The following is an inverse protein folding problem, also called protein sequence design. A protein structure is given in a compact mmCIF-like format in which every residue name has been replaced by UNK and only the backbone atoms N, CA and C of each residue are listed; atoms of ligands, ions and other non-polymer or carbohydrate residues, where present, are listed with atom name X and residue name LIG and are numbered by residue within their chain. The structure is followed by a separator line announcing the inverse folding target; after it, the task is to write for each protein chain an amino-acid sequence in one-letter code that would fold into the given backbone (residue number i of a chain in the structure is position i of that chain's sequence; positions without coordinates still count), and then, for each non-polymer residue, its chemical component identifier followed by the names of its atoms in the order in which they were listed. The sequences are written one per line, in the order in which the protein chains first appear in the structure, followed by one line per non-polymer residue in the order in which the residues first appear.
data_IF_378103744050
#
_entry.id   IF_378103744050
#
_cell.length_a   1.000
_cell.length_b   1.000
_cell.length_c   1.000
_cell.angle_alpha   90.00
_cell.angle_beta   90.00
_cell.angle_gamma   90.00
#
_symmetry.space_group_name_H-M   'P 1'
#
loop_
_entity.id
_entity.type
_entity.pdbx_description
1 polymer ?
#
# COMPACT_ATOMS: atom_id res chain seq x y z
N UNK A 1 -20.65 2.86 16.97
CA UNK A 1 -19.44 2.28 17.26
C UNK A 1 -18.61 1.90 16.01
N UNK A 2 -17.55 2.73 16.02
CA UNK A 2 -16.44 2.78 14.94
C UNK A 2 -15.99 1.23 14.67
N UNK A 3 -16.61 0.11 14.11
CA UNK A 3 -15.72 -1.39 14.86
C UNK A 3 -14.85 -1.46 13.60
N UNK A 4 -13.87 -0.60 13.24
CA UNK A 4 -12.95 -0.30 12.22
C UNK A 4 -11.67 -0.04 13.05
N UNK A 5 -11.80 0.99 14.29
CA UNK A 5 -11.01 1.43 14.54
C UNK A 5 -10.01 0.68 16.15
N UNK A 6 -10.58 -0.31 16.32
CA UNK A 6 -10.44 -0.89 17.58
C UNK A 6 -9.78 -2.76 16.47
N UNK A 7 -10.26 -2.69 15.75
CA UNK A 7 -9.98 -3.85 14.89
C UNK A 7 -8.76 -3.53 14.36
N UNK A 8 -8.11 -2.09 13.90
CA UNK A 8 -6.58 -2.13 13.29
C UNK A 8 -6.17 -1.98 14.38
N UNK A 9 -6.21 -1.05 16.26
CA UNK A 9 -5.10 -1.30 17.01
C UNK A 9 -5.37 -2.58 16.43
N UNK A 10 -6.36 -3.39 17.49
CA UNK A 10 -5.87 -4.78 17.78
C UNK A 10 -5.01 -5.51 17.06
N UNK A 11 -5.12 -5.89 15.27
CA UNK A 11 -4.14 -6.17 14.41
C UNK A 11 -2.89 -5.48 14.27
N UNK A 12 -2.75 -4.17 15.08
CA UNK A 12 -1.20 -3.62 14.94
C UNK A 12 -0.88 -4.22 16.43
N UNK A 13 -1.45 -4.22 17.33
CA UNK A 13 -0.76 -4.88 18.90
C UNK A 13 -0.57 -6.63 18.40
N UNK A 14 -1.23 -7.17 17.57
CA UNK A 14 -1.07 -8.58 17.24
C UNK A 14 0.57 -8.69 15.99
N UNK A 15 0.57 -7.95 14.78
CA UNK A 15 1.69 -7.77 14.59
C UNK A 15 2.59 -7.30 15.08
N UNK A 16 2.39 -6.63 16.05
CA UNK A 16 3.71 -6.70 16.73
C UNK A 16 4.06 -7.68 17.90
N UNK A 17 3.03 -8.21 18.38
CA UNK A 17 3.47 -9.30 19.19
C UNK A 17 3.76 -10.96 18.60
N UNK A 18 3.56 -11.05 17.63
CA UNK A 18 4.14 -11.45 16.37
C UNK A 18 5.46 -11.32 16.02
N UNK A 19 6.01 -10.38 15.77
CA UNK A 19 7.20 -9.94 15.48
C UNK A 19 8.27 -10.01 16.54
N UNK A 20 8.15 -9.43 17.43
CA UNK A 20 8.40 -9.63 19.01
C UNK A 20 8.98 -10.94 19.18
N UNK A 21 7.85 -12.03 19.20
CA UNK A 21 7.43 -13.32 19.23
C UNK A 21 8.40 -14.08 18.40
N UNK A 22 8.54 -13.88 17.20
CA UNK A 22 9.42 -14.21 16.13
C UNK A 22 10.77 -14.42 16.32
N UNK A 23 11.06 -12.70 16.70
CA UNK A 23 12.65 -12.17 16.81
C UNK A 23 13.05 -13.49 18.18
N UNK A 24 12.23 -13.40 19.44
CA UNK A 24 12.42 -14.83 20.29
C UNK A 24 12.89 -15.65 19.80
N UNK A 25 12.05 -16.03 19.20
CA UNK A 25 12.07 -18.01 18.85
C UNK A 25 12.51 -17.97 17.52
N UNK A 26 12.84 -17.29 16.39
CA UNK A 26 14.09 -17.35 15.73
C UNK A 26 15.34 -18.36 15.96
N UNK A 27 16.32 -18.65 16.83
CA UNK A 27 16.57 -19.72 17.27
C UNK A 27 16.21 -20.63 17.13
N UNK A 28 15.13 -21.19 17.36
CA UNK A 28 14.35 -22.26 17.92
C UNK A 28 14.02 -22.73 16.24
N UNK A 29 12.81 -24.12 16.57
CA UNK A 29 12.60 -24.58 15.17
C UNK A 29 11.16 -24.16 14.73
N UNK A 30 11.33 -23.55 13.45
CA UNK A 30 10.65 -23.52 13.01
C UNK A 30 8.97 -23.38 12.93
N UNK A 31 8.72 -24.66 13.19
CA UNK A 31 6.97 -24.66 14.05
C UNK A 31 6.53 -23.87 15.28
N UNK A 32 7.84 -23.20 16.61
CA UNK A 32 7.48 -22.61 17.20
C UNK A 32 6.88 -20.91 17.20
N UNK A 33 7.75 -20.77 15.43
CA UNK A 33 7.25 -19.21 15.32
C UNK A 33 6.14 -19.49 14.70
N UNK A 34 5.64 -20.89 13.78
CA UNK A 34 4.01 -20.81 13.17
C UNK A 34 3.52 -20.64 15.17
N UNK A 35 3.52 -21.36 15.55
CA UNK A 35 2.40 -21.49 17.07
C UNK A 35 2.28 -19.96 17.94
N UNK A 36 4.12 -19.31 18.09
CA UNK A 36 3.51 -17.89 18.43
C UNK A 36 2.53 -16.90 17.15
N UNK A 37 2.86 -17.31 16.01
CA UNK A 37 1.72 -16.73 15.14
C UNK A 37 0.51 -17.06 15.34
N UNK A 38 -0.03 -18.46 14.93
CA UNK A 38 -1.07 -18.57 15.27
C UNK A 38 -1.99 -18.44 16.97
N UNK A 39 -1.20 -18.64 17.93
CA UNK A 39 -1.71 -17.72 18.92
C UNK A 39 -1.92 -17.02 18.81
N UNK A 40 -1.08 -15.66 18.69
CA UNK A 40 -1.05 -14.10 18.16
C UNK A 40 -2.22 -13.71 17.90
N UNK A 41 -2.41 -14.53 16.72
CA UNK A 41 -4.09 -14.43 15.80
C UNK A 41 -5.10 -14.97 16.24
N UNK A 42 -5.28 -15.85 16.79
CA UNK A 42 -6.03 -16.55 17.58
C UNK A 42 -6.14 -15.69 18.60
N UNK A 43 -5.64 -14.96 19.98
CA UNK A 43 -5.42 -14.30 20.58
C UNK A 43 -6.34 -13.14 20.29
N UNK A 44 -5.88 -12.28 19.20
CA UNK A 44 -6.38 -11.54 18.91
C UNK A 44 -7.78 -11.21 18.64
N UNK A 45 -8.61 -12.41 17.57
CA UNK A 45 -9.47 -12.70 17.14
C UNK A 45 -10.35 -12.83 18.77
N UNK A 46 -9.78 -13.35 19.46
CA UNK A 46 -11.22 -12.99 20.19
C UNK A 46 -10.87 -12.33 21.35
N UNK A 47 -10.28 -11.47 21.69
CA UNK A 47 -10.11 -10.06 22.39
C UNK A 47 -10.95 -9.31 21.24
N UNK A 48 -11.08 -8.98 20.30
CA UNK A 48 -11.97 -8.53 19.28
C UNK A 48 -13.39 -9.25 19.31
N UNK A 49 -13.77 -10.46 19.36
CA UNK A 49 -14.58 -11.08 19.60
C UNK A 49 -15.64 -10.35 21.01
N UNK A 50 -14.28 -10.53 22.23
CA UNK A 50 -15.42 -9.61 23.54
C UNK A 50 -15.45 -8.13 23.39
N UNK A 51 -14.56 -7.27 23.04
CA UNK A 51 -14.79 -6.11 22.63
C UNK A 51 -16.32 -5.36 21.80
N UNK A 52 -16.42 -6.51 21.30
CA UNK A 52 -17.46 -6.32 19.99
C UNK A 52 -18.55 -7.04 20.80
N UNK A 53 -19.13 -8.57 21.17
CA UNK A 53 -19.52 -8.88 22.82
C UNK A 53 -20.43 -9.61 21.55
N UNK A 54 -19.58 -9.79 20.24
CA UNK A 54 -20.50 -10.77 19.36
C UNK A 54 -19.48 -11.96 20.14
N UNK A 55 -20.10 -13.54 19.30
CA UNK A 55 -20.02 -14.64 19.47
C UNK A 55 -18.61 -15.17 18.69
N UNK A 56 -17.64 -16.16 18.90
CA UNK A 56 -16.61 -16.36 18.15
C UNK A 56 -16.89 -17.06 17.00
N UNK A 57 -17.88 -17.30 16.64
CA UNK A 57 -19.10 -18.20 15.84
C UNK A 57 -19.56 -16.89 14.46
N UNK A 58 -20.19 -15.98 15.19
CA UNK A 58 -20.22 -14.78 14.22
C UNK A 58 -19.63 -13.74 13.78
N UNK A 59 -18.61 -13.63 14.33
CA UNK A 59 -17.03 -13.34 14.13
C UNK A 59 -16.94 -13.06 12.34
N UNK A 60 -16.54 -14.08 11.66
CA UNK A 60 -16.07 -14.24 10.35
C UNK A 60 -17.46 -13.58 9.60
N UNK A 61 -18.87 -13.86 9.71
CA UNK A 61 -19.62 -13.39 9.32
C UNK A 61 -19.68 -11.52 9.54
N UNK A 62 -19.60 -11.11 10.89
CA UNK A 62 -19.06 -9.82 10.86
C UNK A 62 -17.93 -9.27 9.92
N UNK A 63 -16.92 -9.95 10.19
CA UNK A 63 -15.69 -9.14 9.40
C UNK A 63 -16.01 -9.61 7.61
N UNK A 64 -16.73 -10.11 7.34
CA UNK A 64 -17.05 -10.14 5.95
C UNK A 64 -18.25 -8.78 5.56
N UNK A 65 -18.64 -8.95 6.90
CA UNK A 65 -19.82 -7.21 6.17
C UNK A 65 -19.28 -6.03 6.87
N UNK A 66 -17.80 -6.32 7.29
CA UNK A 66 -16.83 -5.30 7.62
C UNK A 66 -16.36 -4.95 5.83
N UNK A 67 -15.92 -5.72 5.33
CA UNK A 67 -15.14 -5.99 3.69
C UNK A 67 -16.04 -5.80 2.91
N UNK A 68 -17.58 -5.78 3.03
CA UNK A 68 -18.39 -5.30 1.97
C UNK A 68 -19.47 -4.50 2.26
N UNK A 69 -19.71 -4.16 3.42
CA UNK A 69 -20.76 -2.67 4.06
C UNK A 69 -20.15 -1.64 4.08
N UNK A 70 -20.03 -0.29 3.41
CA UNK A 70 -19.48 1.00 3.63
C UNK A 70 -19.63 1.84 5.50
N UNK A 71 -18.75 2.26 5.07
CA UNK A 71 -18.99 2.81 6.71
C UNK A 71 -20.24 3.20 6.90
N UNK A 72 -21.02 4.27 5.65
CA UNK A 72 -22.17 4.46 6.23
C UNK A 72 -23.45 3.86 6.41
N UNK A 73 -23.28 2.88 6.03
CA UNK A 73 -24.47 1.58 6.22
C UNK A 73 -23.99 1.18 7.69
N UNK A 74 -22.82 1.46 8.18
CA UNK A 74 -22.89 0.68 9.88
C UNK A 74 -23.33 1.00 10.67
N UNK A 75 -24.06 2.37 10.73
CA UNK A 75 -24.80 3.67 11.62
C UNK A 75 -26.59 3.11 11.56
N UNK A 76 -26.81 2.56 10.34
CA UNK A 76 -28.30 2.14 10.46
C UNK A 76 -28.91 1.04 10.71
N UNK A 77 -29.53 1.23 12.05
CA UNK A 77 -30.00 0.09 12.57
C UNK A 77 -31.28 -0.67 11.92
N UNK A 78 -31.79 -1.45 12.63
CA UNK A 78 -32.76 -2.35 11.82
C UNK A 78 -33.69 -1.24 11.51
N UNK A 79 -34.51 -0.18 11.67
CA UNK A 79 -35.30 1.06 11.03
C UNK A 79 -34.60 1.42 9.75
N UNK A 80 -35.24 0.35 8.52
CA UNK A 80 -34.64 1.13 7.23
C UNK A 80 -35.22 2.52 6.82
N UNK A 81 -34.24 3.41 6.69
CA UNK A 81 -34.05 4.15 5.58
C UNK A 81 -32.93 3.96 4.51
N UNK A 82 -33.27 2.59 3.69
CA UNK A 82 -31.64 2.83 3.24
C UNK A 82 -31.50 4.12 2.54
N UNK A 83 -30.88 5.21 2.86
CA UNK A 83 -30.44 6.45 1.90
C UNK A 83 -29.37 6.57 0.85
N UNK A 84 -29.97 6.89 -0.58
CA UNK A 84 -29.36 7.27 -1.24
C UNK A 84 -27.49 7.35 -0.74
N UNK A 85 -27.35 7.88 -0.08
CA UNK A 85 -25.56 7.95 0.17
C UNK A 85 -25.24 6.51 0.89
N UNK A 86 -25.51 5.54 1.06
CA UNK A 86 -25.30 4.26 1.47
C UNK A 86 -24.95 3.22 0.11
N UNK A 87 -26.12 3.44 -1.00
CA UNK A 87 -26.06 2.95 -2.22
C UNK A 87 -24.47 3.35 -2.78
N UNK A 88 -24.50 4.61 -2.81
CA UNK A 88 -23.45 4.99 -3.39
C UNK A 88 -21.84 4.43 -2.72
N UNK A 89 -22.01 4.66 -1.50
CA UNK A 89 -20.50 3.96 -0.36
C UNK A 89 -20.95 2.56 -0.96
N UNK A 90 -21.87 1.51 -0.95
CA UNK A 90 -21.73 0.42 -1.24
C UNK A 90 -21.00 0.03 -2.93
N UNK A 91 -21.73 1.25 -3.68
CA UNK A 91 -21.17 0.90 -5.38
C UNK A 91 -19.58 1.07 -5.13
N UNK A 92 -19.22 2.40 -4.70
CA UNK A 92 -17.91 2.49 -4.79
C UNK A 92 -17.06 1.32 -4.69
N UNK A 93 -17.19 0.82 -3.20
CA UNK A 93 -16.25 -0.41 -2.83
C UNK A 93 -16.30 -1.46 -3.14
N UNK A 94 -17.62 -1.71 -3.90
CA UNK A 94 -17.66 -3.09 -4.96
C UNK A 94 -16.41 -2.45 -6.51
N UNK A 95 -16.94 -1.43 -6.86
CA UNK A 95 -16.17 -1.72 -7.85
C UNK A 95 -14.44 -1.35 -7.77
N UNK A 96 -14.05 -0.40 -6.37
CA UNK A 96 -12.69 -0.98 -5.79
C UNK A 96 -12.54 -2.16 -5.47
N UNK A 97 -13.21 -3.06 -4.94
CA UNK A 97 -12.57 -4.42 -4.92
C UNK A 97 -12.44 -4.87 -6.33
N UNK A 98 -13.31 -5.28 -7.16
CA UNK A 98 -13.39 -5.27 -8.07
C UNK A 98 -11.83 -4.90 -9.22
N UNK A 99 -11.24 -3.68 -8.99
CA UNK A 99 -10.28 -2.90 -9.40
C UNK A 99 -9.31 -3.43 -8.96
N UNK A 100 -8.86 -3.83 -7.36
CA UNK A 100 -7.92 -4.84 -6.47
C UNK A 100 -7.81 -6.04 -7.56
N UNK A 101 -8.74 -7.24 -7.01
CA UNK A 101 -8.78 -8.06 -7.58
C UNK A 101 -8.25 -8.33 -9.07
N UNK A 102 -8.49 -7.53 -10.29
CA UNK A 102 -7.99 -7.37 -11.21
C UNK A 102 -6.48 -7.07 -11.24
N UNK A 103 -5.56 -5.84 -10.27
CA UNK A 103 -4.43 -5.74 -10.28
C UNK A 103 -3.87 -7.14 -9.86
N UNK A 104 -4.45 -7.82 -8.41
CA UNK A 104 -3.42 -9.14 -8.18
C UNK A 104 -3.50 -9.87 -9.18
N UNK A 105 -4.77 -10.37 -10.03
CA UNK A 105 -4.61 -11.05 -11.24
C UNK A 105 -3.77 -10.69 -11.87
N UNK A 106 -3.29 -9.84 -12.95
CA UNK A 106 -2.85 -9.13 -13.41
C UNK A 106 -0.89 -9.22 -13.06
N UNK A 107 -0.93 -9.07 -11.50
CA UNK A 107 -0.10 -9.52 -10.83
C UNK A 107 0.81 -11.22 -11.01
N UNK A 108 -0.41 -12.06 -10.97
CA UNK A 108 -0.48 -13.52 -10.37
C UNK A 108 0.10 -13.95 -12.03
N UNK A 109 -1.05 -13.42 -12.95
CA UNK A 109 -0.48 -13.82 -14.85
C UNK A 109 0.98 -13.49 -14.88
N UNK A 110 0.86 -12.74 -14.43
CA UNK A 110 2.25 -11.90 -15.09
C UNK A 110 3.38 -12.42 -14.07
N UNK A 111 3.70 -12.60 -12.95
CA UNK A 111 4.79 -13.57 -12.07
C UNK A 111 4.80 -14.82 -12.84
N UNK A 112 3.15 -15.78 -12.85
CA UNK A 112 3.32 -16.51 -13.93
C UNK A 112 4.37 -16.65 -14.81
N UNK A 113 4.17 -15.83 -15.86
CA UNK A 113 4.72 -15.88 -17.09
C UNK A 113 5.77 -15.42 -17.21
N UNK A 114 6.68 -14.85 -16.19
CA UNK A 114 7.95 -14.41 -16.13
C UNK A 114 8.39 -15.81 -15.53
N UNK A 115 8.19 -16.40 -14.42
CA UNK A 115 8.49 -17.68 -13.53
C UNK A 115 9.01 -18.65 -14.96
N UNK A 116 8.19 -19.00 -15.89
CA UNK A 116 8.04 -19.42 -17.27
C UNK A 116 9.18 -19.40 -18.24
N UNK A 117 9.80 -18.02 -17.76
CA UNK A 117 10.77 -17.37 -19.01
C UNK A 117 12.08 -17.80 -18.33
N UNK A 118 12.14 -17.81 -16.81
CA UNK A 118 13.24 -17.93 -16.07
C UNK A 118 14.62 -16.83 -16.11
N UNK A 119 14.44 -15.73 -16.64
CA UNK A 119 14.53 -14.02 -16.44
C UNK A 119 14.35 -13.33 -15.91
N UNK A 120 14.94 -12.57 -14.96
CA UNK A 120 14.66 -11.68 -14.14
C UNK A 120 15.39 -10.28 -14.86
N UNK A 121 14.50 -9.40 -15.21
CA UNK A 121 14.24 -8.13 -15.97
C UNK A 121 13.91 -7.60 -14.29
N UNK A 122 14.57 -5.48 -14.50
CA UNK A 122 14.17 -4.80 -13.53
C UNK A 122 12.31 -4.30 -14.00
N UNK A 123 12.02 -4.64 -15.34
CA UNK A 123 10.46 -4.52 -15.70
C UNK A 123 9.84 -4.96 -14.56
N UNK A 124 10.03 -6.48 -14.08
CA UNK A 124 9.35 -6.61 -13.35
C UNK A 124 8.88 -6.33 -12.41
N UNK A 125 10.03 -6.11 -11.88
CA UNK A 125 10.04 -5.27 -10.23
C UNK A 125 8.62 -4.28 -10.74
N UNK A 126 9.29 -3.13 -11.63
CA UNK A 126 8.53 -2.28 -11.87
C UNK A 126 6.73 -2.24 -12.09
N UNK A 127 6.18 -3.91 -12.46
CA UNK A 127 5.14 -3.73 -13.12
C UNK A 127 4.52 -4.23 -11.41
N UNK A 128 4.98 -5.02 -10.56
CA UNK A 128 4.32 -4.88 -9.40
C UNK A 128 4.51 -3.95 -8.04
N UNK A 129 5.31 -2.61 -8.80
CA UNK A 129 5.35 -2.06 -7.72
C UNK A 129 4.08 -0.85 -7.95
N UNK A 130 3.67 -0.90 -9.93
CA UNK A 130 2.92 -0.11 -10.44
C UNK A 130 1.37 -0.30 -9.92
N UNK A 131 1.52 -2.16 -9.76
CA UNK A 131 -0.09 -2.53 -9.10
C UNK A 131 -0.21 -2.23 -7.90
N UNK A 132 0.45 -2.39 -7.10
CA UNK A 132 0.45 -2.40 -5.74
C UNK A 132 0.33 -0.77 -5.36
N UNK A 133 0.78 0.00 -6.00
CA UNK A 133 0.75 1.54 -6.07
C UNK A 133 -0.74 1.61 -6.70
N UNK A 134 -1.26 1.39 -7.75
CA UNK A 134 -3.01 1.25 -8.48
C UNK A 134 -3.77 1.33 -7.00
N UNK A 135 -3.25 0.14 -6.55
CA UNK A 135 -4.25 -0.27 -5.27
C UNK A 135 -4.29 0.15 -3.93
N UNK A 136 -3.30 0.86 -3.46
CA UNK A 136 -2.38 2.04 -2.29
C UNK A 136 -3.68 3.41 -2.48
N UNK A 137 -3.21 3.81 -3.87
CA UNK A 137 -3.75 5.28 -4.54
C UNK A 137 -5.14 5.34 -4.58
N UNK A 138 -6.04 4.25 -5.21
CA UNK A 138 -7.42 3.76 -5.15
C UNK A 138 -8.04 3.81 -3.94
N UNK A 139 -7.41 3.02 -3.12
CA UNK A 139 -7.92 2.98 -1.52
C UNK A 139 -8.08 4.06 -0.64
N UNK A 140 -6.95 4.98 -1.04
CA UNK A 140 -6.93 6.02 -0.35
C UNK A 140 -7.97 7.18 -1.09
N UNK A 141 -8.14 7.02 -2.33
CA UNK A 141 -8.63 8.16 -2.59
C UNK A 141 -10.52 7.51 -2.65
N UNK A 142 -10.80 6.52 -2.25
CA UNK A 142 -12.17 5.72 -2.04
C UNK A 142 -12.52 5.33 -0.83
N UNK A 143 -11.93 5.04 -0.03
CA UNK A 143 -11.51 4.22 1.55
C UNK A 143 -10.75 4.25 2.34
N UNK A 144 -10.16 5.12 2.51
CA UNK A 144 -9.13 4.91 3.53
C UNK A 144 -8.88 4.51 4.87
N UNK A 145 -9.81 3.88 5.61
CA UNK A 145 -10.08 2.81 6.90
C UNK A 145 -9.76 1.56 5.97
N UNK A 146 -10.77 1.16 5.08
CA UNK A 146 -10.26 0.08 4.22
C UNK A 146 -8.88 -0.31 3.90
N UNK A 147 -8.09 0.76 2.80
CA UNK A 147 -6.91 0.49 3.10
C UNK A 147 -5.61 0.38 4.28
N UNK A 148 -6.12 1.07 5.21
CA UNK A 148 -5.48 0.81 6.43
C UNK A 148 -5.87 -0.80 6.94
N UNK A 149 -6.74 -0.84 6.57
CA UNK A 149 -7.01 -2.42 7.64
C UNK A 149 -6.53 -3.62 6.89
N UNK A 150 -6.70 -3.59 5.34
CA UNK A 150 -5.93 -4.36 4.50
C UNK A 150 -4.53 -4.00 4.25
N UNK A 151 -3.55 -3.57 4.42
CA UNK A 151 -2.19 -3.06 4.72
C UNK A 151 -2.31 -3.74 6.11
N UNK A 152 -2.65 -3.73 6.97
CA UNK A 152 -2.27 -4.36 8.27
C UNK A 152 -2.44 -6.03 8.03
N UNK A 153 -3.79 -6.49 7.85
CA UNK A 153 -4.14 -7.50 6.95
C UNK A 153 -2.94 -8.56 6.39
N UNK A 154 -2.80 -7.83 5.21
CA UNK A 154 -1.89 -8.25 3.91
C UNK A 154 -0.07 -8.37 4.66
N UNK A 155 -0.23 -7.43 5.81
CA UNK A 155 1.22 -7.48 6.47
C UNK A 155 1.24 -8.44 7.67
N UNK A 156 0.29 -8.84 8.19
CA UNK A 156 -0.14 -10.46 8.95
C UNK A 156 0.17 -11.69 8.19
N UNK A 157 -0.56 -11.48 6.61
CA UNK A 157 -0.40 -12.80 6.20
C UNK A 157 1.08 -12.88 5.42
N UNK A 158 1.89 -11.65 4.92
CA UNK A 158 3.54 -12.10 4.52
C UNK A 158 3.99 -12.67 5.48
N UNK A 159 3.93 -12.19 6.99
CA UNK A 159 4.38 -12.68 8.65
C UNK A 159 4.32 -14.06 8.12
N UNK A 160 2.96 -14.58 8.01
CA UNK A 160 2.52 -15.96 8.25
C UNK A 160 3.19 -17.13 7.45
N UNK A 161 3.15 -16.07 5.94
CA UNK A 161 3.62 -17.04 4.62
C UNK A 161 5.57 -17.00 5.19
N UNK A 162 5.98 -16.01 5.26
CA UNK A 162 7.75 -15.31 4.89
C UNK A 162 8.33 -16.03 6.37
N UNK A 163 7.48 -16.29 7.64
CA UNK A 163 7.74 -16.72 8.69
C UNK A 163 8.04 -18.25 8.72
N UNK A 164 7.90 -19.09 7.29
CA UNK A 164 8.30 -20.23 7.12
C UNK A 164 9.58 -20.63 6.18
N UNK A 165 10.12 -19.17 6.01
CA UNK A 165 11.58 -19.11 5.41
C UNK A 165 12.03 -17.78 5.66
N UNK A 166 13.13 -18.34 6.81
CA UNK A 166 13.93 -16.93 6.83
C UNK A 166 14.89 -16.56 5.91
N UNK A 167 14.16 -15.27 4.87
CA UNK A 167 15.11 -15.12 4.53
C UNK A 167 14.98 -13.51 3.86
N UNK A 168 15.22 -12.38 4.31
CA UNK A 168 15.34 -11.31 3.41
C UNK A 168 13.94 -9.96 2.56
N UNK A 169 12.61 -9.73 3.36
CA UNK A 169 12.01 -8.26 3.07
C UNK A 169 11.68 -7.05 3.77
N UNK A 170 12.15 -7.79 5.49
CA UNK A 170 11.13 -6.83 6.38
C UNK A 170 11.36 -5.52 6.73
N UNK A 171 12.65 -5.01 6.37
CA UNK A 171 13.66 -3.89 6.48
C UNK A 171 12.55 -3.05 5.64
N UNK A 172 12.11 -3.04 4.45
CA UNK A 172 11.61 -1.82 3.52
C UNK A 172 10.43 -1.38 3.86
N UNK A 173 9.56 -1.89 4.76
CA UNK A 173 8.25 -1.25 5.25
C UNK A 173 8.27 -0.78 6.51
N UNK A 174 8.72 -1.62 7.78
CA UNK A 174 8.78 -0.65 8.96
C UNK A 174 9.86 0.63 8.75
N UNK A 175 10.79 0.78 8.02
CA UNK A 175 11.60 2.28 8.10
C UNK A 175 10.53 2.85 7.48
N UNK A 176 9.39 3.44 7.22
CA UNK A 176 8.41 4.30 7.06
C UNK A 176 7.37 4.79 8.19
N UNK A 177 7.82 4.06 9.22
CA UNK A 177 6.60 4.23 10.46
C UNK A 177 6.95 5.62 10.75
N UNK A 178 6.74 6.35 10.60
CA UNK A 178 6.57 7.59 11.45
C UNK A 178 7.17 9.19 10.55
N UNK A 179 5.76 9.72 10.43
CA UNK A 179 6.13 11.09 9.44
C UNK A 179 6.75 11.45 7.81
N UNK A 180 6.51 10.17 7.45
CA UNK A 180 6.60 10.66 6.00
C UNK A 180 5.58 9.97 4.98
N UNK A 181 4.29 10.14 5.32
CA UNK A 181 3.72 8.90 4.45
C UNK A 181 3.07 9.52 3.60
N UNK A 182 3.09 10.30 3.03
CA UNK A 182 2.32 11.25 1.73
C UNK A 182 3.43 11.42 0.02
N UNK A 183 4.21 12.09 0.31
CA UNK A 183 5.04 12.23 -0.52
C UNK A 183 6.19 11.62 -1.10
N UNK A 184 6.66 10.25 -0.41
CA UNK A 184 7.78 9.30 -0.37
C UNK A 184 7.11 8.26 -1.36
N UNK A 185 5.43 7.68 -1.24
CA UNK A 185 5.23 6.30 -2.09
C UNK A 185 4.95 6.57 -3.23
N UNK A 186 4.36 8.06 -3.33
CA UNK A 186 3.94 8.89 -4.31
C UNK A 186 5.30 9.01 -5.58
N UNK A 187 5.78 9.55 -5.26
CA UNK A 187 7.16 10.02 -5.77
C UNK A 187 8.00 8.65 -6.34
N UNK A 188 8.31 7.50 -5.79
CA UNK A 188 9.20 6.59 -5.74
C UNK A 188 8.39 5.41 -6.53
N UNK A 189 7.65 5.38 -6.08
CA UNK A 189 6.75 3.99 -6.81
C UNK A 189 5.91 4.70 -8.36
N UNK A 190 5.24 5.44 -8.21
CA UNK A 190 4.56 5.90 -9.78
C UNK A 190 5.56 6.83 -10.59
N UNK A 191 6.19 7.79 -10.00
CA UNK A 191 7.28 7.82 -10.83
C UNK A 191 7.86 7.43 -11.81
N UNK A 192 9.00 6.31 -11.16
CA UNK A 192 9.83 5.48 -11.52
C UNK A 192 9.25 4.29 -12.58
N UNK A 193 8.05 4.02 -12.19
CA UNK A 193 7.36 3.26 -12.92
C UNK A 193 6.68 3.68 -14.45
N UNK A 194 6.12 4.85 -14.15
CA UNK A 194 5.43 5.62 -15.57
C UNK A 194 6.85 5.84 -16.40
N UNK A 195 7.78 6.31 -15.63
CA UNK A 195 9.37 7.01 -16.67
C UNK A 195 9.87 5.64 -17.31
N UNK A 196 9.74 4.68 -16.31
CA UNK A 196 10.08 3.25 -16.67
C UNK A 196 9.39 2.73 -18.51
N UNK A 197 8.41 2.63 -18.17
CA UNK A 197 7.28 2.42 -19.58
C UNK A 197 7.27 3.39 -20.50
N UNK A 198 7.23 4.68 -20.31
CA UNK A 198 7.11 5.80 -21.27
C UNK A 198 8.54 5.76 -22.06
N UNK A 199 9.72 5.82 -20.69
CA UNK A 199 11.24 6.23 -21.75
C UNK A 199 11.47 4.87 -22.48
N UNK A 200 11.14 3.26 -22.18
CA UNK A 200 11.58 1.70 -22.61
C UNK A 200 10.48 2.12 -23.80
N UNK A 201 9.34 2.19 -24.08
CA UNK A 201 8.83 2.13 -25.59
C UNK A 201 8.60 3.83 -26.34
N UNK A 202 8.68 4.83 -25.55
CA UNK A 202 8.74 6.21 -26.41
C UNK A 202 10.25 7.02 -25.86
N UNK A 203 10.74 6.81 -25.39
CA UNK A 203 11.41 7.22 -24.88
C UNK A 203 13.12 7.27 -26.33
N UNK A 204 13.77 8.67 -26.78
CA UNK A 204 14.16 8.60 -28.13
C UNK A 204 15.82 9.57 -27.96
N UNK A 205 14.98 10.57 -27.03
CA UNK A 205 16.09 11.47 -27.07
C UNK A 205 16.56 11.25 -25.48
N UNK A 206 17.80 10.65 -25.11
CA UNK A 206 18.73 10.34 -23.58
C UNK A 206 19.66 11.65 -23.05
N UNK A 207 19.57 11.91 -21.82
CA UNK A 207 20.05 12.77 -20.79
C UNK A 207 21.54 12.68 -21.57
N UNK A 208 22.30 13.87 -21.70
CA UNK A 208 24.08 13.90 -21.32
C UNK A 208 24.68 12.35 -19.87
N UNK A 209 25.46 12.10 -20.27
CA UNK A 209 26.08 11.02 -19.51
C UNK A 209 25.08 10.18 -18.91
N UNK A 210 23.90 9.89 -18.90
CA UNK A 210 22.16 9.18 -18.70
C UNK A 210 22.17 8.06 -19.34
N UNK A 211 21.51 6.55 -19.12
CA UNK A 211 20.95 5.85 -19.58
C UNK A 211 19.75 6.53 -19.60
N UNK A 212 19.11 7.01 -19.30
CA UNK A 212 17.76 7.67 -19.04
C UNK A 212 16.83 8.59 -20.58
N UNK A 213 15.70 9.05 -20.35
CA UNK A 213 15.28 9.49 -21.46
C UNK A 213 14.22 10.96 -21.33
N UNK A 214 14.43 11.81 -21.34
CA UNK A 214 14.10 12.95 -21.49
C UNK A 214 12.73 12.61 -21.44
N UNK A 215 12.45 11.95 -22.28
CA UNK A 215 10.30 11.22 -22.27
C UNK A 215 9.96 10.65 -21.06
N UNK A 216 10.91 9.98 -20.83
CA UNK A 216 10.61 9.09 -19.66
C UNK A 216 10.96 10.14 -18.11
N UNK A 217 11.55 11.05 -18.15
CA UNK A 217 11.82 12.28 -17.25
C UNK A 217 10.72 13.13 -17.07
N UNK A 218 10.20 13.09 -18.48
CA UNK A 218 9.19 13.88 -18.03
C UNK A 218 7.79 13.40 -17.66
N UNK A 219 7.58 12.51 -18.20
CA UNK A 219 6.35 11.11 -17.84
C UNK A 219 6.56 10.77 -16.70
N UNK A 220 7.77 10.72 -15.82
CA UNK A 220 7.69 11.04 -13.86
C UNK A 220 7.44 12.51 -13.92
N UNK A 221 7.70 13.60 -13.79
CA UNK A 221 7.48 14.60 -13.43
C UNK A 221 5.93 15.32 -13.69
N UNK A 222 5.42 14.84 -14.82
CA UNK A 222 3.68 14.55 -14.87
C UNK A 222 2.63 13.99 -13.96
N UNK A 223 3.49 12.12 -14.17
CA UNK A 223 2.94 11.63 -12.99
C UNK A 223 2.95 11.99 -11.77
N UNK A 224 3.62 12.45 -10.90
CA UNK A 224 4.34 12.72 -9.93
C UNK A 224 3.49 13.87 -9.13
N UNK A 225 3.29 14.80 -10.20
CA UNK A 225 2.60 16.28 -10.46
C UNK A 225 1.42 15.80 -10.24
N UNK A 226 0.17 15.40 -11.03
CA UNK A 226 -0.61 14.74 -11.08
C UNK A 226 -1.02 13.96 -10.05
N UNK A 227 -0.27 13.12 -9.53
CA UNK A 227 -0.79 12.24 -8.26
C UNK A 227 -1.10 13.37 -7.28
N UNK A 228 0.14 14.17 -6.73
CA UNK A 228 0.53 15.07 -5.30
C UNK A 228 -0.98 16.36 -5.45
N UNK A 229 -0.93 17.02 -6.67
CA UNK A 229 -2.63 17.57 -7.18
C UNK A 229 -3.70 16.87 -6.48
N UNK A 230 -3.33 15.50 -7.37
CA UNK A 230 -4.93 15.11 -6.57
C UNK A 230 -5.05 14.32 -5.25
N UNK A 231 -4.21 14.41 -4.61
CA UNK A 231 -3.92 13.84 -3.04
C UNK A 231 -3.69 15.47 -2.20
N UNK A 232 -3.66 16.42 -2.77
CA UNK A 232 -3.59 17.71 -2.12
C UNK A 232 -5.19 17.80 -1.08
N UNK A 233 -5.98 17.44 -1.60
CA UNK A 233 -7.60 17.85 -0.93
C UNK A 233 -7.29 16.63 0.56
N UNK A 234 -6.66 16.04 0.72
CA UNK A 234 -6.78 14.48 1.63
C UNK A 234 -4.81 14.74 2.50
N UNK A 235 -3.98 16.32 2.58
CA UNK A 235 -3.14 16.32 3.53
C UNK A 235 -3.59 17.37 4.34
N UNK A 236 -3.70 16.80 5.63
CA UNK A 236 -3.51 17.57 6.73
C UNK A 236 -2.64 18.76 6.75
N UNK A 237 -2.99 20.30 7.68
CA UNK A 237 -1.78 21.26 7.54
C UNK A 237 -0.54 21.06 7.36
N UNK A 238 0.38 21.39 7.19
CA UNK A 238 -0.20 22.50 5.59
C UNK A 238 -0.13 22.08 4.57
N UNK A 239 -1.34 22.59 3.62
CA UNK A 239 -1.22 21.97 1.98
C UNK A 239 -0.28 22.64 1.39
N UNK A 240 0.97 21.89 0.47
CA UNK A 240 1.51 22.56 -0.11
C UNK A 240 0.86 23.11 -1.40
N UNK A 241 1.39 24.12 -1.92
CA UNK A 241 0.80 24.90 -3.20
C UNK A 241 1.15 24.21 -4.63
N UNK A 242 0.07 24.49 -5.15
CA UNK A 242 0.64 24.25 -6.61
C UNK A 242 2.12 24.07 -7.02
N UNK A 243 2.76 25.25 -6.91
CA UNK A 243 4.07 25.95 -7.79
C UNK A 243 5.13 24.73 -6.88
N UNK A 244 5.02 24.74 -5.47
CA UNK A 244 5.52 23.87 -4.81
C UNK A 244 5.38 22.54 -5.27
N UNK A 245 4.15 21.71 -5.67
CA UNK A 245 4.49 20.76 -5.92
C UNK A 245 4.79 20.09 -7.30
N UNK A 246 4.55 21.23 -8.36
CA UNK A 246 5.14 21.39 -9.92
C UNK A 246 6.73 21.55 -9.43
N UNK A 247 7.28 21.98 -8.62
CA UNK A 247 8.90 22.46 -8.66
C UNK A 247 8.67 20.68 -7.69
N UNK A 248 8.76 20.58 -7.23
CA UNK A 248 9.23 18.83 -6.54
C UNK A 248 9.11 17.84 -7.50
N UNK A 249 7.85 18.03 -8.23
CA UNK A 249 7.92 16.80 -9.07
C UNK A 249 9.39 16.92 -10.21
N UNK A 250 9.15 18.54 -10.70
CA UNK A 250 10.65 18.66 -11.73
C UNK A 250 12.36 18.37 -11.33
N UNK A 251 12.19 18.64 -9.50
CA UNK A 251 13.34 18.53 -9.41
C UNK A 251 13.79 16.70 -8.75
N UNK A 252 12.44 15.96 -8.58
CA UNK A 252 12.56 15.20 -8.15
C UNK A 252 12.96 14.08 -9.25
N UNK A 253 12.18 14.36 -10.54
CA UNK A 253 12.70 13.56 -12.35
C UNK A 253 13.90 14.19 -12.27
N UNK A 254 14.39 15.12 -12.22
CA UNK A 254 15.83 16.06 -12.31
C UNK A 254 16.79 14.97 -11.93
N UNK A 255 16.69 14.85 -10.72
CA UNK A 255 17.68 13.86 -9.66
C UNK A 255 17.49 12.04 -10.22
N UNK A 256 16.48 11.78 -10.51
CA UNK A 256 16.30 10.60 -11.16
C UNK A 256 17.33 10.90 -12.58
N UNK A 257 17.20 11.34 -13.17
CA UNK A 257 17.64 11.54 -14.39
C UNK A 257 19.16 11.50 -14.10
N UNK A 258 19.77 12.34 -13.33
CA UNK A 258 21.07 12.31 -13.52
C UNK A 258 22.11 11.66 -11.93
N UNK A 259 20.84 10.95 -11.50
CA UNK A 259 21.68 9.81 -10.35
C UNK A 259 21.75 8.47 -10.59
N UNK A 260 22.69 7.98 -10.78
CA UNK A 260 23.02 6.08 -11.17
C UNK A 260 22.78 5.32 -9.88
N UNK A 261 23.13 5.91 -8.54
CA UNK A 261 23.35 4.82 -7.54
C UNK A 261 22.70 4.86 -6.05
N UNK A 262 22.05 6.22 -5.77
CA UNK A 262 21.09 6.72 -4.85
C UNK A 262 19.86 7.38 -4.86
N UNK A 263 18.89 6.84 -6.33
CA UNK A 263 17.45 6.88 -6.52
C UNK A 263 16.76 6.84 -5.55
N UNK A 264 16.72 5.31 -5.02
CA UNK A 264 15.77 4.98 -3.95
C UNK A 264 15.63 5.10 -2.42
N UNK A 265 16.90 6.14 -1.81
CA UNK A 265 16.54 7.00 -0.94
C UNK A 265 16.40 7.99 -1.24
N UNK A 266 17.40 8.96 -2.03
CA UNK A 266 17.43 10.38 -2.24
C UNK A 266 15.84 10.77 -3.04
N UNK A 267 15.22 10.11 -3.71
CA UNK A 267 13.50 10.65 -4.08
C UNK A 267 12.71 11.08 -2.60
N UNK A 268 12.67 9.96 -2.22
CA UNK A 268 11.50 9.95 -0.89
C UNK A 268 11.81 11.05 0.20
N UNK A 269 12.74 11.15 0.86
CA UNK A 269 14.03 12.20 1.23
C UNK A 269 13.85 13.52 0.74
N UNK A 270 14.56 13.73 -0.22
CA UNK A 270 14.05 15.34 -1.17
C UNK A 270 12.88 15.63 -1.21
N UNK A 271 11.82 14.42 -1.50
CA UNK A 271 10.27 15.13 -1.71
C UNK A 271 9.60 15.44 -0.64
N UNK A 272 10.39 15.11 0.69
CA UNK A 272 9.68 15.65 2.28
C UNK A 272 10.25 16.72 2.47
N UNK A 273 11.66 17.04 2.18
CA UNK A 273 11.76 18.18 2.55
C UNK A 273 11.15 19.41 1.50
N UNK A 274 10.31 19.19 0.03
CA UNK A 274 10.56 19.76 -0.64
C UNK A 274 9.10 20.63 -0.46
N UNK A 275 8.08 19.31 0.00
CA UNK A 275 6.65 19.43 0.74
C UNK A 275 6.41 20.09 1.63
N UNK A 276 7.27 19.85 2.74
CA UNK A 276 7.26 20.58 3.78
C UNK A 276 6.98 22.15 4.04
#
# INVERSE_FOLDING_TARGET
MDAVGPLAEIAIAATAAIVVGALLTAPLHPAVVNAVVLVSVGTSMMVYSLMMGISLFELPHFLWNIVFTSHSTRGAGNNCSFSFQSCIGLFYRNWLLFFWSMNVMASVSFGAFVTVQGRSSTVHRKFFHLTVSQIFVSGLFYDRDFIWLSGWLMLCIFIIIEGSSCRFSFLLMTSGLTSITWPGVAAVGIGDSVAAIVGSKYGTTRWPRSKKTVEGSSAMAAAIAVFLIAARPFCSSPVPSYPKIVLTALILAAIEAFTVKIDNIALPVVGYFLLS
#
